data_IF_602502566438
#
_entry.id   IF_602502566438
#
_cell.length_a   1.000
_cell.length_b   1.000
_cell.length_c   1.000
_cell.angle_alpha   90.00
_cell.angle_beta   90.00
_cell.angle_gamma   90.00
#
_symmetry.space_group_name_H-M   'P 1'
#
loop_
_entity.id
_entity.type
_entity.pdbx_description
1 polymer ?
#
# COMPACT_ATOMS: atom_id res chain seq x y z
N UNK A 1 15.42 5.14 -9.68
CA UNK A 1 13.98 4.23 -9.22
C UNK A 1 13.12 4.55 -10.06
N UNK A 2 13.04 5.56 -10.65
CA UNK A 2 11.55 5.96 -11.31
C UNK A 2 11.42 5.32 -12.60
N UNK A 3 13.00 5.29 -13.43
CA UNK A 3 13.05 4.93 -14.55
C UNK A 3 13.00 3.02 -14.57
N UNK A 4 13.25 3.01 -13.19
CA UNK A 4 13.58 1.11 -13.05
C UNK A 4 11.77 0.78 -13.14
N UNK A 5 10.20 1.49 -12.46
CA UNK A 5 9.21 1.10 -12.44
C UNK A 5 8.66 1.02 -14.31
N UNK A 6 9.12 2.16 -14.38
CA UNK A 6 9.09 2.65 -15.88
C UNK A 6 9.44 1.57 -16.99
N UNK A 7 10.16 0.40 -16.65
CA UNK A 7 11.60 -0.12 -17.11
C UNK A 7 10.40 -1.77 -17.28
N UNK A 8 10.03 -2.14 -15.59
CA UNK A 8 9.71 -2.79 -15.36
C UNK A 8 8.01 -3.22 -15.55
N UNK A 9 7.22 -2.19 -16.23
CA UNK A 9 6.53 -2.35 -16.89
C UNK A 9 6.44 -2.56 -18.23
N UNK A 10 7.32 -1.62 -19.16
CA UNK A 10 7.81 -1.93 -20.30
C UNK A 10 8.02 -3.52 -21.01
N UNK A 11 9.04 -4.14 -19.96
CA UNK A 11 9.40 -5.76 -20.17
C UNK A 11 8.57 -6.52 -19.43
N UNK A 12 7.72 -6.12 -18.70
CA UNK A 12 6.63 -7.14 -17.77
C UNK A 12 6.81 -7.91 -17.36
N UNK A 13 6.57 -9.20 -17.27
CA UNK A 13 7.18 -10.67 -16.74
C UNK A 13 8.80 -11.04 -17.00
N UNK A 14 8.92 -10.32 -18.06
CA UNK A 14 10.33 -10.88 -18.36
C UNK A 14 11.67 -9.96 -17.31
N UNK A 15 11.00 -8.90 -16.88
CA UNK A 15 11.66 -8.03 -16.23
C UNK A 15 12.31 -9.47 -14.80
N UNK A 16 11.84 -10.09 -14.24
CA UNK A 16 11.73 -11.08 -13.20
C UNK A 16 13.24 -11.58 -13.25
N UNK A 17 13.88 -12.19 -14.50
CA UNK A 17 15.66 -12.22 -14.79
C UNK A 17 16.67 -11.27 -13.67
N UNK A 18 15.87 -9.55 -13.42
CA UNK A 18 16.67 -9.22 -13.26
C UNK A 18 16.52 -9.01 -12.06
N UNK A 19 15.56 -9.38 -11.06
CA UNK A 19 14.95 -9.24 -9.66
C UNK A 19 16.01 -9.72 -8.70
N UNK A 20 17.23 -10.58 -8.97
CA UNK A 20 17.56 -11.24 -8.23
C UNK A 20 18.85 -10.09 -7.88
N UNK A 21 19.29 -9.50 -8.90
CA UNK A 21 20.24 -8.08 -8.48
C UNK A 21 20.23 -7.25 -8.25
N UNK A 22 18.73 -6.78 -8.91
CA UNK A 22 18.15 -5.23 -8.26
C UNK A 22 17.20 -5.57 -6.90
N UNK A 23 16.94 -6.45 -6.82
CA UNK A 23 16.40 -6.82 -4.94
C UNK A 23 17.25 -5.92 -3.82
N UNK A 24 18.57 -6.34 -4.24
CA UNK A 24 19.57 -5.46 -3.83
C UNK A 24 19.49 -4.18 -3.50
N UNK A 25 19.08 -3.40 -4.13
CA UNK A 25 19.12 -2.38 -4.51
C UNK A 25 17.58 -1.45 -4.12
N UNK A 26 16.59 -2.48 -4.04
CA UNK A 26 15.65 -2.27 -3.58
C UNK A 26 15.65 -2.42 -2.50
N UNK A 27 15.96 -3.21 -1.43
CA UNK A 27 16.00 -3.48 -0.02
C UNK A 27 16.54 -2.06 0.50
N UNK A 28 18.07 -1.51 -0.29
CA UNK A 28 18.68 -0.82 0.29
C UNK A 28 17.66 0.90 0.27
N UNK A 29 16.87 0.75 -0.96
CA UNK A 29 16.05 1.92 -1.56
C UNK A 29 15.18 1.93 -0.42
N UNK A 30 14.60 1.30 0.58
CA UNK A 30 13.11 0.86 1.57
C UNK A 30 14.11 1.09 2.68
N UNK A 31 15.00 0.92 3.05
CA UNK A 31 15.84 1.35 4.29
C UNK A 31 16.44 3.00 4.48
N UNK A 32 16.12 3.54 3.35
CA UNK A 32 16.86 4.75 3.65
C UNK A 32 16.22 5.56 4.43
N UNK A 33 16.05 5.75 5.04
CA UNK A 33 15.49 6.62 6.40
C UNK A 33 15.67 7.90 5.92
N UNK A 34 17.11 8.70 5.68
CA UNK A 34 17.96 9.78 5.45
C UNK A 34 17.22 10.65 4.29
N UNK A 35 16.95 10.17 3.44
CA UNK A 35 16.06 10.63 2.09
C UNK A 35 14.63 9.46 1.50
N UNK A 36 13.87 10.32 3.02
CA UNK A 36 12.27 9.79 2.58
C UNK A 36 11.98 9.67 1.19
N UNK A 37 12.23 10.50 0.34
CA UNK A 37 11.95 10.84 -0.91
C UNK A 37 12.08 9.43 -1.90
N UNK A 38 13.85 8.98 -1.37
CA UNK A 38 14.12 7.64 -2.20
C UNK A 38 13.30 6.24 -1.21
N UNK A 39 13.00 6.38 -0.20
CA UNK A 39 12.33 5.34 0.28
C UNK A 39 10.33 5.07 -0.18
N UNK A 40 9.75 6.33 -0.16
CA UNK A 40 9.24 6.66 -1.07
C UNK A 40 8.80 5.93 -2.70
N UNK A 41 9.59 7.06 -3.05
CA UNK A 41 10.00 6.03 -4.41
C UNK A 41 10.03 4.65 -4.81
N UNK A 42 10.87 4.46 -3.66
CA UNK A 42 11.31 2.46 -3.79
C UNK A 42 9.91 2.07 -3.21
N UNK A 43 9.34 2.07 -2.56
CA UNK A 43 8.15 1.84 -2.23
C UNK A 43 7.31 1.59 -3.37
N UNK A 44 6.98 2.74 -4.30
CA UNK A 44 6.10 3.04 -5.52
C UNK A 44 6.33 1.73 -6.80
N UNK A 45 7.68 1.81 -6.82
CA UNK A 45 8.33 0.92 -7.97
C UNK A 45 8.00 -0.52 -7.36
N UNK A 46 7.97 -1.11 -6.01
CA UNK A 46 7.69 -2.55 -5.63
C UNK A 46 6.01 -2.57 -6.25
N UNK A 47 5.12 -1.36 -6.11
CA UNK A 47 3.93 -1.69 -6.40
C UNK A 47 3.83 -1.64 -8.24
N UNK A 48 4.93 -1.16 -9.07
CA UNK A 48 4.80 -0.97 -10.26
C UNK A 48 5.77 -2.87 -10.95
N UNK A 49 6.77 -2.99 -9.85
CA UNK A 49 7.14 -4.81 -10.16
C UNK A 49 6.07 -5.42 -9.77
N UNK A 50 5.09 -5.53 -8.89
CA UNK A 50 4.31 -6.60 -8.32
C UNK A 50 2.83 -6.19 -9.81
N UNK A 51 2.63 -5.18 -9.89
CA UNK A 51 1.84 -5.39 -11.80
C UNK A 51 2.34 -6.15 -12.45
N UNK A 52 3.74 -5.76 -12.62
CA UNK A 52 4.71 -6.25 -14.52
C UNK A 52 4.79 -8.23 -14.11
N UNK A 53 5.23 -8.51 -12.88
CA UNK A 53 5.39 -9.89 -12.77
C UNK A 53 4.43 -10.02 -12.13
N UNK A 54 3.25 -10.06 -11.49
CA UNK A 54 1.81 -11.04 -10.85
C UNK A 54 2.67 -11.79 -9.72
N UNK A 55 2.17 -13.21 -9.61
CA UNK A 55 2.79 -14.26 -8.96
C UNK A 55 4.18 -14.54 -8.95
N UNK A 56 4.52 -14.25 -10.09
CA UNK A 56 6.36 -14.21 -9.93
C UNK A 56 7.05 -13.41 -9.09
N UNK A 57 6.68 -12.46 -8.46
CA UNK A 57 6.97 -11.83 -7.30
C UNK A 57 6.78 -12.39 -6.18
N UNK A 58 6.17 -13.51 -5.90
CA UNK A 58 5.92 -14.10 -4.53
C UNK A 58 7.40 -14.97 -3.94
N UNK A 59 8.56 -14.79 -4.28
CA UNK A 59 9.94 -15.37 -3.80
C UNK A 59 10.34 -14.34 -2.95
N UNK A 60 9.77 -12.88 -2.99
CA UNK A 60 10.55 -11.93 -3.40
C UNK A 60 9.72 -11.13 -1.87
N UNK A 61 8.41 -11.59 -1.72
CA UNK A 61 7.26 -10.71 -1.13
C UNK A 61 7.43 -10.55 0.54
N UNK A 62 7.87 -11.94 1.13
CA UNK A 62 8.41 -12.13 2.42
C UNK A 62 9.26 -10.96 2.74
N UNK A 63 10.31 -10.81 2.38
CA UNK A 63 11.50 -9.96 2.38
C UNK A 63 10.86 -8.14 2.32
N UNK A 64 9.75 -7.69 1.08
CA UNK A 64 9.47 -6.58 1.14
C UNK A 64 8.36 -7.04 1.96
N UNK A 65 7.60 -7.31 2.76
CA UNK A 65 6.78 -7.28 3.69
C UNK A 65 7.20 -6.75 4.46
N UNK A 66 8.33 -7.31 5.21
CA UNK A 66 9.23 -7.35 6.22
C UNK A 66 9.67 -6.32 6.49
N UNK A 67 9.87 -5.06 5.37
CA UNK A 67 10.97 -4.03 5.24
C UNK A 67 9.37 -2.75 5.35
N UNK A 68 8.56 -3.56 4.57
CA UNK A 68 7.26 -1.73 4.69
C UNK A 68 6.71 -2.10 6.19
N UNK A 69 6.40 -3.46 6.44
CA UNK A 69 5.69 -3.33 7.92
C UNK A 69 6.99 -2.69 8.97
N UNK A 70 8.22 -2.71 9.09
CA UNK A 70 9.17 -2.15 9.71
C UNK A 70 9.55 -0.93 9.48
N UNK A 71 9.27 -0.11 8.44
CA UNK A 71 8.91 1.33 8.48
C UNK A 71 7.77 1.65 8.66
N UNK A 72 6.76 1.03 8.77
CA UNK A 72 5.48 1.75 9.35
C UNK A 72 5.36 1.95 10.67
N UNK A 73 6.17 0.28 11.03
CA UNK A 73 6.43 0.62 12.93
C UNK A 73 7.84 1.76 13.34
N UNK A 74 8.49 2.04 12.25
CA UNK A 74 9.34 3.14 12.57
C UNK A 74 8.97 4.54 12.70
N UNK A 75 8.82 5.26 14.98
CA UNK A 75 8.75 6.57 14.42
C UNK A 75 9.38 7.59 13.69
N UNK A 76 10.91 7.23 13.43
CA UNK A 76 11.53 8.24 12.49
C UNK A 76 10.94 8.12 10.76
N UNK A 77 10.32 7.39 10.76
CA UNK A 77 9.15 7.71 9.09
C UNK A 77 8.98 8.75 9.10
N UNK A 78 8.91 9.29 7.88
CA UNK A 78 8.53 10.39 7.46
C UNK A 78 6.94 10.54 6.84
N UNK A 79 5.58 10.97 7.67
CA UNK A 79 4.62 10.71 7.67
C UNK A 79 4.25 10.71 5.81
N UNK A 80 4.88 10.88 4.85
CA UNK A 80 4.57 10.70 3.50
C UNK A 80 4.82 9.42 3.00
N UNK A 81 5.62 8.74 3.32
CA UNK A 81 5.76 7.64 3.03
C UNK A 81 5.03 6.29 3.14
N UNK A 82 4.37 6.80 4.42
CA UNK A 82 3.36 5.57 4.98
C UNK A 82 1.74 5.42 4.04
N UNK A 83 1.66 6.57 3.12
CA UNK A 83 0.29 6.33 2.03
C UNK A 83 0.65 5.19 0.84
N UNK A 84 1.81 5.66 0.43
CA UNK A 84 2.54 4.66 -0.84
C UNK A 84 2.81 3.36 0.08
N UNK A 85 3.36 3.07 1.10
CA UNK A 85 3.51 1.70 1.65
C UNK A 85 2.00 1.03 1.65
N UNK A 86 0.52 1.88 2.16
CA UNK A 86 -0.72 1.07 2.01
C UNK A 86 -0.91 0.84 0.44
N UNK A 87 -1.08 1.64 0.20
CA UNK A 87 -1.33 1.52 -1.97
C UNK A 87 -0.19 0.27 -2.35
N UNK A 88 1.13 -0.10 -1.78
CA UNK A 88 1.37 -0.92 -1.97
C UNK A 88 1.60 -2.49 -1.70
N UNK A 89 0.30 -2.10 -0.09
CA UNK A 89 -0.41 -3.64 -0.15
C UNK A 89 -1.18 -4.14 -0.94
N UNK A 90 -2.18 -3.01 -1.69
CA UNK A 90 -2.94 -3.79 -2.30
C UNK A 90 -2.38 -4.18 -3.57
N UNK A 91 -1.45 -3.77 -4.02
CA UNK A 91 -0.52 -4.05 -5.13
C UNK A 91 0.23 -5.44 -5.04
N UNK A 92 0.47 -5.82 -4.11
CA UNK A 92 0.70 -6.58 -3.43
C UNK A 92 0.26 -8.11 -3.35
N UNK A 93 -1.48 -7.70 -2.79
CA UNK A 93 -2.17 -8.60 -2.68
C UNK A 93 -2.95 -8.90 -3.97
N UNK A 94 -2.90 -8.04 -4.82
CA UNK A 94 -2.94 -8.36 -6.63
C UNK A 94 -2.03 -9.53 -7.28
N UNK A 95 -1.19 -9.13 -6.98
CA UNK A 95 -0.21 -9.81 -7.39
C UNK A 95 -0.14 -11.54 -6.48
N UNK A 96 -0.33 -11.26 -5.69
CA UNK A 96 -0.04 -12.62 -5.32
C UNK A 96 -1.36 -13.70 -4.98
N UNK A 97 -2.30 -12.92 -4.78
CA UNK A 97 -3.79 -13.14 -4.45
C UNK A 97 -3.63 -13.85 -3.05
N UNK A 98 -4.45 -15.15 -3.10
CA UNK A 98 -4.40 -16.10 -1.53
C UNK A 98 -3.27 -15.84 -0.67
N UNK A 99 -2.05 -15.76 -1.57
CA UNK A 99 -0.16 -16.09 -0.52
C UNK A 99 -0.64 -14.46 0.16
N UNK A 100 -1.25 -13.64 -0.21
CA UNK A 100 -1.01 -12.81 1.18
C UNK A 100 -2.10 -12.79 2.19
N UNK A 101 -2.67 -14.38 2.84
CA UNK A 101 -3.26 -14.38 3.39
C UNK A 101 -2.28 -14.48 5.01
N UNK A 102 -1.27 -14.96 4.80
CA UNK A 102 -0.27 -14.93 6.17
C UNK A 102 0.14 -13.67 6.03
N UNK A 103 -0.09 -12.41 5.60
CA UNK A 103 0.36 -10.73 5.94
C UNK A 103 -0.70 -10.32 6.39
N UNK A 104 -2.39 -10.72 6.32
CA UNK A 104 -3.44 -10.22 6.71
C UNK A 104 -3.01 -9.98 8.66
N UNK A 105 -2.60 -10.22 8.95
CA UNK A 105 -2.55 -10.15 10.71
C UNK A 105 -1.79 -9.17 11.12
N UNK A 106 -0.79 -9.07 9.99
CA UNK A 106 0.18 -7.52 10.41
C UNK A 106 -0.29 -6.31 9.58
N UNK A 107 -1.00 -6.60 8.21
CA UNK A 107 -1.41 -5.47 7.42
C UNK A 107 -2.46 -5.01 7.99
N UNK A 108 -3.44 -5.23 8.21
CA UNK A 108 -4.79 -4.78 8.68
C UNK A 108 -4.45 -4.11 10.02
N UNK A 109 -4.08 -4.55 11.05
CA UNK A 109 -3.92 -3.60 12.13
C UNK A 109 -3.47 -2.50 12.02
N UNK A 110 -2.43 -2.13 10.91
CA UNK A 110 -1.46 -1.37 10.49
C UNK A 110 -2.32 0.18 9.89
N UNK A 111 -3.09 -0.80 9.09
CA UNK A 111 -4.25 0.42 8.14
C UNK A 111 -5.17 0.83 9.21
N UNK A 112 -5.58 0.03 10.03
CA UNK A 112 -6.50 0.15 10.92
C UNK A 112 -6.17 1.52 11.96
N UNK A 113 -4.95 1.36 12.21
CA UNK A 113 -4.09 2.17 13.03
C UNK A 113 -4.13 3.75 12.03
N UNK A 114 -3.86 3.60 11.17
CA UNK A 114 -3.94 4.56 10.03
C UNK A 114 -4.72 5.47 9.89
N UNK A 115 -6.37 4.62 9.74
CA UNK A 115 -7.67 5.15 9.83
C UNK A 115 -7.90 5.70 11.24
N UNK A 116 -7.67 6.11 12.21
CA UNK A 116 -7.81 6.25 13.03
C UNK A 116 -7.01 7.57 13.39
N UNK A 117 -6.15 7.51 12.94
CA UNK A 117 -5.06 8.78 12.25
C UNK A 117 -5.75 10.06 11.50
N UNK A 118 -6.27 9.53 10.33
CA UNK A 118 -7.46 9.83 9.15
C UNK A 118 -8.58 10.60 10.04
N UNK A 119 -9.02 9.97 11.16
CA UNK A 119 -10.58 10.71 12.11
C UNK A 119 -9.62 11.59 12.84
N UNK A 120 -8.61 12.13 13.51
CA UNK A 120 -7.68 12.65 14.36
C UNK A 120 -7.26 13.77 14.16
N UNK A 121 -7.28 13.61 12.68
CA UNK A 121 -6.34 15.02 11.27
C UNK A 121 -7.17 16.14 11.82
N UNK A 122 -6.78 17.68 12.17
CA UNK A 122 -6.95 18.73 11.82
C UNK A 122 -6.75 19.57 10.28
N UNK A 123 -7.39 19.34 9.74
CA UNK A 123 -7.47 20.15 8.47
C UNK A 123 -7.12 21.49 7.61
N UNK A 124 -6.64 21.97 9.23
CA UNK A 124 -6.64 23.54 9.12
C UNK A 124 -5.56 24.60 8.51
N UNK A 125 -4.78 23.28 7.21
CA UNK A 125 -3.60 23.79 6.66
C UNK A 125 -3.81 22.96 5.55
N UNK A 126 -3.54 22.98 4.00
CA UNK A 126 -3.55 22.34 2.92
C UNK A 126 -2.21 21.58 2.70
N UNK A 127 -0.96 21.31 3.33
CA UNK A 127 -0.64 20.21 3.13
C UNK A 127 -1.03 19.28 3.88
N UNK A 128 -1.36 19.52 5.68
CA UNK A 128 -2.48 18.45 5.93
C UNK A 128 -3.42 17.86 5.40
N UNK A 129 -4.47 18.41 4.56
CA UNK A 129 -5.27 18.30 4.02
C UNK A 129 -5.10 17.26 2.91
N UNK A 130 -3.76 17.83 2.02
CA UNK A 130 -3.53 16.91 1.03
C UNK A 130 -2.88 15.50 1.55
N UNK A 131 -2.25 15.65 2.22
CA UNK A 131 -1.82 14.37 3.05
C UNK A 131 -2.64 13.48 3.71
N UNK A 132 -4.20 13.90 4.14
CA UNK A 132 -5.10 13.34 4.66
C UNK A 132 -5.95 12.53 3.54
N UNK A 133 -6.04 13.18 2.70
CA UNK A 133 -6.76 12.67 1.36
C UNK A 133 -5.87 11.58 0.77
N UNK A 134 -4.21 11.86 0.69
CA UNK A 134 -3.51 10.24 0.19
C UNK A 134 -3.56 9.31 1.03
N UNK A 135 -3.60 9.70 2.30
CA UNK A 135 -3.67 8.68 3.28
C UNK A 135 -4.69 7.68 3.18
N UNK A 136 -6.03 8.91 2.95
CA UNK A 136 -7.43 7.89 2.83
C UNK A 136 -7.70 7.38 1.59
N UNK A 137 -6.99 8.12 0.37
CA UNK A 137 -7.33 7.12 -0.74
C UNK A 137 -6.16 5.87 -0.66
N UNK A 138 -5.08 5.87 -0.08
CA UNK A 138 -4.10 4.57 0.08
C UNK A 138 -4.67 3.65 0.97
N UNK A 139 -5.23 3.95 1.98
CA UNK A 139 -5.60 2.75 2.53
C UNK A 139 -7.26 1.90 1.56
N UNK A 140 -7.87 2.99 0.85
CA UNK A 140 -8.79 2.44 0.48
C UNK A 140 -8.04 1.13 -1.06
N UNK A 141 -7.06 2.36 -1.57
CA UNK A 141 -6.85 1.05 -2.65
C UNK A 141 -5.96 0.00 -1.98
N UNK A 142 -5.57 0.10 -0.75
CA UNK A 142 -5.42 -1.20 0.17
C UNK A 142 -6.11 -2.21 0.03
N UNK A 143 -7.18 -1.98 0.59
CA UNK A 143 -8.71 -2.83 0.99
C UNK A 143 -9.68 -3.38 -0.19
N UNK A 144 -9.04 -2.51 -1.40
CA UNK A 144 -9.38 -3.20 -2.65
C UNK A 144 -8.73 -4.09 -3.51
N UNK A 145 -7.11 -3.66 -3.26
CA UNK A 145 -6.64 -4.46 -3.32
C UNK A 145 -6.32 -5.80 -2.95
N UNK A 146 -6.50 -5.90 -1.93
CA UNK A 146 -6.85 -7.19 -0.55
C UNK A 146 -7.84 -8.00 -1.38
N UNK A 147 -9.34 -7.29 -1.12
CA UNK A 147 -10.47 -7.85 -1.57
C UNK A 147 -10.84 -8.41 -2.93
N UNK A 148 -9.99 -7.86 -3.95
CA UNK A 148 -9.62 -8.16 -5.49
C UNK A 148 -9.08 -9.34 -5.22
N UNK A 149 -7.55 -9.16 -4.46
CA UNK A 149 -6.38 -10.45 -4.46
C UNK A 149 -6.86 -12.03 -4.36
N UNK A 150 -8.09 -11.44 -3.50
CA UNK A 150 -8.80 -12.74 -2.69
C UNK A 150 -10.19 -13.10 -3.70
N UNK A 151 -10.07 -13.07 -4.50
CA UNK A 151 -11.19 -13.13 -6.02
C UNK A 151 -12.66 -14.17 -5.17
N UNK A 152 -13.06 -13.86 -4.37
CA UNK A 152 -13.85 -14.25 -3.55
C UNK A 152 -13.72 -15.75 -2.77
N UNK A 153 -12.76 -16.31 -2.60
CA UNK A 153 -12.23 -17.42 -2.29
C UNK A 153 -11.99 -17.68 -0.50
N UNK A 154 -11.78 -16.54 0.17
CA UNK A 154 -11.33 -16.52 1.49
C UNK A 154 -12.55 -15.37 2.30
N UNK A 155 -13.96 -15.55 1.60
CA UNK A 155 -14.59 -14.16 2.39
C UNK A 155 -14.48 -14.32 4.00
N UNK A 156 -14.56 -15.27 4.02
CA UNK A 156 -14.19 -15.39 5.59
C UNK A 156 -13.30 -14.95 7.14
N UNK A 157 -11.86 -14.57 6.26
CA UNK A 157 -10.88 -14.02 6.25
C UNK A 157 -11.35 -12.49 6.26
N UNK A 158 -11.75 -12.25 5.57
CA UNK A 158 -12.32 -10.42 5.44
C UNK A 158 -13.13 -9.67 6.30
N UNK A 159 -14.57 -10.86 6.65
CA UNK A 159 -15.79 -11.08 7.12
C UNK A 159 -15.32 -9.91 8.66
N UNK A 160 -14.60 -10.42 9.50
CA UNK A 160 -14.38 -9.93 10.55
C UNK A 160 -13.52 -8.30 10.51
N UNK A 161 -13.19 -8.06 9.81
CA UNK A 161 -12.43 -6.46 9.09
C UNK A 161 -13.70 -5.53 8.86
N UNK A 162 -14.81 -6.20 7.81
CA UNK A 162 -15.66 -5.55 7.39
C UNK A 162 -16.31 -4.11 8.22
N UNK A 163 -16.54 -4.29 9.20
CA UNK A 163 -17.07 -2.88 10.34
C UNK A 163 -16.02 -2.23 10.24
N UNK A 164 -14.69 -2.55 10.12
CA UNK A 164 -13.86 -1.45 10.36
C UNK A 164 -13.83 -0.67 8.73
N UNK A 165 -14.03 -1.36 7.93
CA UNK A 165 -14.09 -0.67 6.60
C UNK A 165 -14.98 0.31 6.61
N UNK A 166 -16.43 -0.40 6.80
CA UNK A 166 -17.49 0.29 6.80
C UNK A 166 -17.09 1.63 7.74
N UNK A 167 -16.55 1.36 9.14
CA UNK A 167 -16.62 2.54 9.89
C UNK A 167 -15.75 3.92 8.87
N UNK A 168 -14.66 3.54 8.51
CA UNK A 168 -13.51 4.46 8.09
C UNK A 168 -14.54 4.25 6.49
N UNK A 169 -15.08 4.04 5.66
CA UNK A 169 -16.16 4.77 5.05
C UNK A 169 -17.03 6.28 5.02
N UNK A 170 -17.83 5.56 6.68
CA UNK A 170 -18.43 6.89 7.15
C UNK A 170 -18.11 7.51 7.49
N UNK A 171 -16.57 7.83 8.01
CA UNK A 171 -15.42 9.07 8.26
C UNK A 171 -15.65 9.63 7.28
N UNK A 172 -14.70 8.89 5.95
CA UNK A 172 -14.58 9.85 4.62
C UNK A 172 -15.77 10.32 4.22
N UNK A 173 -17.11 9.65 4.06
CA UNK A 173 -18.20 10.41 3.80
C UNK A 173 -18.52 11.58 4.03
N UNK A 174 -18.60 11.78 5.19
CA UNK A 174 -18.66 13.29 6.34
C UNK A 174 -17.56 13.77 6.26
N UNK A 175 -16.72 13.87 5.49
CA UNK A 175 -15.76 14.43 5.33
C UNK A 175 -15.71 15.41 4.03
N UNK A 176 -15.99 16.80 4.31
CA UNK A 176 -16.38 17.82 2.83
C UNK A 176 -14.98 18.05 2.20
N UNK A 177 -13.82 17.94 3.20
CA UNK A 177 -12.57 18.03 1.84
C UNK A 177 -12.01 17.23 1.36
N UNK A 178 -12.51 15.88 1.03
CA UNK A 178 -12.07 14.92 0.33
C UNK A 178 -11.98 14.76 -1.14
N UNK A 179 -11.18 14.78 -1.61
CA UNK A 179 -10.94 14.68 -2.94
C UNK A 179 -11.68 13.61 -3.81
N UNK A 180 -11.65 14.48 -5.03
CA UNK A 180 -12.51 12.77 -6.18
C UNK A 180 -11.76 11.85 -6.46
N UNK A 181 -10.28 12.30 -6.06
CA UNK A 181 -9.50 10.79 -6.43
C UNK A 181 -9.75 9.52 -4.58
N UNK A 182 -10.15 10.14 -3.56
CA UNK A 182 -10.45 9.50 -2.52
C UNK A 182 -11.80 8.75 -2.93
N UNK A 183 -12.74 9.76 -3.44
CA UNK A 183 -14.32 9.27 -3.56
C UNK A 183 -13.86 8.12 -4.99
N UNK A 184 -13.60 8.26 -5.94
CA UNK A 184 -12.90 7.10 -6.80
C UNK A 184 -12.59 5.85 -6.04
N UNK A 185 -11.45 5.96 -4.98
CA UNK A 185 -10.97 4.92 -4.40
C UNK A 185 -11.62 4.08 -3.39
N UNK A 186 -12.81 5.04 -2.25
CA UNK A 186 -13.57 4.25 -1.98
C UNK A 186 -14.74 3.42 -2.83
N UNK A 187 -15.17 4.00 -3.80
CA UNK A 187 -16.43 3.27 -4.62
C UNK A 187 -15.61 2.17 -5.31
N UNK A 188 -14.42 2.39 -5.37
CA UNK A 188 -13.62 1.01 -5.36
C UNK A 188 -13.12 -0.40 -5.12
N UNK A 189 -13.52 -0.05 -3.69
CA UNK A 189 -13.11 -0.94 -2.65
C UNK A 189 -14.74 -1.65 -2.62
N UNK A 190 -15.41 -1.27 -2.91
CA UNK A 190 -16.78 -2.25 -2.52
C UNK A 190 -17.37 -3.01 -4.02
#
# INVERSE_FOLDING_TARGET
MLAIGALAYAVGPEFGKYMQEFYKYLEMGLQNFEEYQVCSISVGVVGDICRALDDKILPYCDGIMTLLLKDLSSGELHRSVKPPIFSCFGDIALAIGEHFEKYISYALPMMQSASEVCAQMDNSDEEMMDYGNQLRRSIFEAYSGILQGFKNSKPDLMLPHAPHLVQFLELVAKDKQRDESVTKAAVAAW
#
